data_IF_913799462464
#
_entry.id   IF_913799462464
#
_cell.length_a   1.000
_cell.length_b   1.000
_cell.length_c   1.000
_cell.angle_alpha   90.00
_cell.angle_beta   90.00
_cell.angle_gamma   90.00
#
_symmetry.space_group_name_H-M   'P 1'
#
loop_
_entity.id
_entity.type
_entity.pdbx_description
1 polymer ?
#
# COMPACT_ATOMS: atom_id res chain seq x y z
N UNK A 1 -13.53 -9.25 19.13
CA UNK A 1 -13.53 -8.18 18.26
C UNK A 1 -12.42 -8.45 17.38
N UNK A 2 -12.87 -7.98 16.15
CA UNK A 2 -11.51 -7.61 15.39
C UNK A 2 -10.36 -7.08 15.30
N UNK A 3 -9.23 -7.79 15.17
CA UNK A 3 -8.06 -7.84 15.44
C UNK A 3 -7.13 -7.33 14.05
N UNK A 4 -6.25 -6.20 13.52
CA UNK A 4 -5.50 -6.33 12.76
C UNK A 4 -4.54 -5.90 12.82
N UNK A 5 -3.26 -6.17 12.19
CA UNK A 5 -1.75 -6.04 12.20
C UNK A 5 -1.36 -4.55 11.62
N UNK A 6 -0.81 -3.87 12.35
CA UNK A 6 -0.01 -2.71 11.88
C UNK A 6 1.47 -3.12 12.05
N UNK A 7 2.14 -2.45 11.22
CA UNK A 7 3.70 -2.42 10.82
C UNK A 7 4.67 -0.77 11.26
N UNK A 8 5.38 -0.97 11.83
CA UNK A 8 6.21 0.33 11.61
C UNK A 8 7.56 -0.42 11.64
N UNK A 9 8.27 -0.22 11.01
CA UNK A 9 9.67 -0.88 10.63
C UNK A 9 9.36 -2.31 10.95
N UNK A 10 10.82 -2.65 11.81
CA UNK A 10 10.72 -4.04 11.96
C UNK A 10 9.63 -4.56 13.33
N UNK A 11 8.56 -3.62 13.68
CA UNK A 11 7.85 -3.82 14.93
C UNK A 11 6.04 -3.80 14.23
N UNK A 12 5.71 -5.11 14.62
CA UNK A 12 4.78 -5.79 14.30
C UNK A 12 3.51 -6.10 14.97
N UNK A 13 2.75 -5.01 15.31
CA UNK A 13 1.34 -5.31 16.40
C UNK A 13 0.11 -5.78 15.87
N UNK A 14 -0.45 -6.43 16.44
CA UNK A 14 -2.15 -6.46 16.97
C UNK A 14 -2.25 -5.63 17.70
N UNK A 15 -3.61 -4.91 16.82
CA UNK A 15 -4.42 -3.80 17.43
C UNK A 15 -5.95 -4.24 17.02
N UNK A 16 -7.00 -3.63 17.98
CA UNK A 16 -8.38 -3.67 17.52
C UNK A 16 -8.52 -2.66 17.00
N UNK A 17 -9.10 -2.77 15.76
CA UNK A 17 -9.72 -2.22 14.77
C UNK A 17 -10.18 -0.50 15.00
N UNK A 18 -10.69 -0.45 16.37
CA UNK A 18 -11.05 1.01 17.12
C UNK A 18 -9.81 1.90 17.35
N UNK A 19 -8.70 0.89 17.50
CA UNK A 19 -7.76 1.64 17.88
C UNK A 19 -6.48 2.26 16.41
N UNK A 20 -6.78 1.47 15.30
CA UNK A 20 -5.95 1.77 14.15
C UNK A 20 -6.10 3.22 13.89
N UNK A 21 -6.52 4.03 13.68
CA UNK A 21 -6.39 5.56 13.57
C UNK A 21 -5.42 5.90 14.58
N UNK A 22 -5.04 5.75 15.76
CA UNK A 22 -4.33 6.31 16.70
C UNK A 22 -3.25 5.64 16.34
N UNK A 23 -2.76 4.60 15.92
CA UNK A 23 -1.55 3.95 15.52
C UNK A 23 -1.33 4.36 13.93
N UNK A 24 -1.78 4.43 13.11
CA UNK A 24 -1.76 4.94 11.87
C UNK A 24 -0.97 6.71 12.09
N UNK A 25 -1.62 7.28 12.82
CA UNK A 25 -1.39 8.83 12.91
C UNK A 25 0.36 8.89 14.08
N UNK A 26 0.59 7.47 14.55
CA UNK A 26 1.43 7.27 15.57
C UNK A 26 2.80 6.76 14.54
N UNK A 27 2.53 7.38 12.75
CA UNK A 27 3.21 6.39 11.76
C UNK A 27 3.46 4.39 11.75
N UNK A 28 2.17 4.16 12.11
CA UNK A 28 2.13 2.52 11.74
C UNK A 28 1.45 2.25 11.05
N UNK A 29 1.78 1.46 9.67
CA UNK A 29 1.43 0.69 8.47
C UNK A 29 0.10 -0.24 8.78
N UNK A 30 -0.97 -0.03 7.90
CA UNK A 30 -1.51 -0.83 8.41
C UNK A 30 -1.07 -2.43 7.10
N UNK A 31 -0.95 -3.81 7.85
CA UNK A 31 -0.87 -4.58 6.69
C UNK A 31 -2.14 -5.52 6.86
N UNK A 32 -1.72 -6.48 5.65
CA UNK A 32 -2.57 -8.00 5.74
C UNK A 32 -1.54 -8.74 5.98
N UNK A 33 -2.26 -10.42 6.11
CA UNK A 33 -1.62 -10.94 6.90
C UNK A 33 0.03 -11.89 5.57
N UNK A 34 -0.13 -11.27 4.77
CA UNK A 34 0.82 -11.59 3.82
C UNK A 34 1.90 -10.35 3.93
N UNK A 35 1.52 -9.22 4.65
CA UNK A 35 2.30 -8.42 5.09
C UNK A 35 2.44 -7.39 3.97
N UNK A 36 1.48 -6.82 3.17
CA UNK A 36 1.22 -5.90 2.22
C UNK A 36 0.54 -4.95 3.57
N UNK A 37 0.84 -3.28 2.71
CA UNK A 37 0.19 -1.78 2.98
C UNK A 37 -1.29 -1.83 2.75
N UNK A 38 -2.53 -2.21 3.81
CA UNK A 38 -3.77 -2.16 3.14
C UNK A 38 -4.01 -0.36 3.56
N UNK A 39 -3.27 -0.29 4.70
CA UNK A 39 -3.67 1.58 5.05
C UNK A 39 -2.08 1.97 4.95
N UNK A 40 -1.58 3.50 4.35
CA UNK A 40 -0.22 3.96 4.96
C UNK A 40 -0.94 4.89 6.05
N UNK A 41 0.12 4.70 6.78
CA UNK A 41 0.65 6.29 7.91
C UNK A 41 0.90 7.26 7.16
N UNK A 42 -0.43 8.19 7.36
CA UNK A 42 -0.13 9.48 6.38
C UNK A 42 1.06 10.24 7.17
N UNK A 43 1.23 10.28 8.72
CA UNK A 43 1.57 11.18 9.85
C UNK A 43 1.05 12.10 9.79
N UNK A 44 -0.65 12.57 9.79
CA UNK A 44 -1.19 14.08 9.31
C UNK A 44 -0.49 14.88 8.50
N UNK A 45 0.17 14.48 7.41
CA UNK A 45 0.04 14.71 6.32
C UNK A 45 -1.44 14.41 5.43
N UNK A 46 -1.70 15.44 4.45
CA UNK A 46 -3.09 15.27 3.89
C UNK A 46 -2.34 15.49 2.36
N UNK A 47 -2.59 14.53 0.85
CA UNK A 47 -2.29 14.79 0.20
C UNK A 47 -3.27 15.48 -0.30
N UNK A 48 -3.23 16.56 -1.64
CA UNK A 48 -3.92 17.27 -2.51
C UNK A 48 -4.72 16.68 -3.43
N UNK A 49 -6.20 16.88 -3.51
CA UNK A 49 -7.18 16.34 -4.73
C UNK A 49 -6.43 15.77 -5.74
N UNK A 50 -5.57 17.26 -6.35
CA UNK A 50 -4.62 17.14 -7.49
C UNK A 50 -3.63 16.16 -7.75
N UNK A 51 -2.75 16.02 -6.63
CA UNK A 51 -1.97 14.57 -6.10
C UNK A 51 -2.02 13.68 -6.57
N UNK A 52 -3.49 13.28 -5.96
CA UNK A 52 -4.36 12.22 -5.63
C UNK A 52 -4.96 11.31 -7.34
N UNK A 53 -5.02 12.50 -7.72
CA UNK A 53 -6.02 11.92 -9.23
C UNK A 53 -4.58 12.03 -10.12
N UNK A 54 -3.41 12.28 -9.89
CA UNK A 54 -2.60 12.63 -10.46
C UNK A 54 -1.82 10.67 -10.50
N UNK A 55 -1.69 10.67 -9.12
CA UNK A 55 -1.53 9.17 -8.95
C UNK A 55 -2.56 8.22 -9.27
N UNK A 56 -3.88 7.81 -9.39
CA UNK A 56 -4.69 7.38 -10.00
C UNK A 56 -4.76 7.55 -11.80
N UNK A 57 -4.05 8.19 -12.15
CA UNK A 57 -3.90 8.46 -13.58
C UNK A 57 -2.81 7.68 -13.41
N UNK A 58 -1.62 7.35 -12.85
CA UNK A 58 -0.49 6.46 -13.43
C UNK A 58 -0.72 5.51 -13.03
N UNK A 59 -1.19 5.15 -11.67
CA UNK A 59 -2.04 3.66 -11.72
C UNK A 59 -2.68 3.04 -13.24
N UNK A 60 -3.28 3.99 -13.55
CA UNK A 60 -3.98 3.58 -14.94
C UNK A 60 -3.19 3.48 -15.88
N UNK A 61 -2.36 3.61 -16.39
CA UNK A 61 -1.37 4.16 -17.73
C UNK A 61 -0.49 2.99 -17.10
N UNK A 62 -0.19 2.08 -15.94
CA UNK A 62 0.75 1.39 -15.95
C UNK A 62 -0.44 -0.23 -15.55
N UNK A 63 -1.62 -0.07 -15.03
CA UNK A 63 -2.42 -0.93 -15.86
C UNK A 63 -3.00 -1.71 -17.11
N UNK A 64 -2.87 -0.49 -17.74
CA UNK A 64 -2.96 -0.94 -19.05
C UNK A 64 -1.79 -0.86 -19.81
N UNK A 65 -0.23 -1.01 -19.25
CA UNK A 65 1.11 -1.32 -20.19
C UNK A 65 1.27 -2.68 -19.67
N UNK A 66 0.77 -3.48 -17.98
CA UNK A 66 0.82 -4.53 -17.81
C UNK A 66 -0.54 -5.62 -18.78
N UNK A 67 -1.69 -4.97 -19.01
CA UNK A 67 -2.93 -5.45 -19.62
C UNK A 67 -2.17 -5.46 -21.21
N UNK A 68 -1.31 -4.62 -22.15
CA UNK A 68 -1.00 -4.26 -22.83
C UNK A 68 0.10 -6.36 -22.94
N UNK A 69 -0.26 -6.31 -24.30
CA UNK A 69 0.72 -8.52 -24.04
C UNK A 69 2.17 -7.59 -24.36
N UNK A 70 2.89 -7.26 -22.80
CA UNK A 70 4.49 -7.43 -23.28
C UNK A 70 4.76 -9.03 -23.88
N UNK A 71 4.81 -9.12 -25.12
CA UNK A 71 5.96 -10.00 -26.16
C UNK A 71 6.91 -9.96 -25.55
N UNK A 72 7.31 -11.34 -25.65
CA UNK A 72 8.33 -12.18 -25.62
C UNK A 72 9.83 -11.57 -25.33
N UNK A 73 9.76 -11.43 -23.82
CA UNK A 73 11.41 -11.69 -23.71
C UNK A 73 12.05 -12.75 -23.60
N UNK A 74 12.67 -13.17 -25.00
CA UNK A 74 13.37 -14.18 -24.93
C UNK A 74 14.12 -14.98 -23.98
N UNK A 75 13.94 -15.95 -23.50
CA UNK A 75 14.73 -17.21 -23.34
C UNK A 75 16.26 -17.14 -24.07
N UNK A 76 17.28 -16.61 -23.59
CA UNK A 76 18.42 -17.06 -23.88
C UNK A 76 18.60 -18.09 -23.01
N UNK A 77 19.03 -19.02 -23.18
CA UNK A 77 19.46 -20.50 -22.43
C UNK A 77 20.78 -20.19 -23.34
N UNK A 78 21.78 -20.21 -22.13
CA UNK A 78 23.45 -20.47 -22.53
C UNK A 78 23.51 -21.91 -21.62
#
# INVERSE_FOLDING_TARGET
MSTVKVRKENRVLHVPEGQVAKFLNQGYDQIDETGNIVKRATGGRMVTLQEYNRLLDRVAELEQELSAPKGAKQKKSE
#
